data_IF_544313666535
#
_entry.id   IF_544313666535
#
_cell.length_a   1.000
_cell.length_b   1.000
_cell.length_c   1.000
_cell.angle_alpha   90.00
_cell.angle_beta   90.00
_cell.angle_gamma   90.00
#
_symmetry.space_group_name_H-M   'P 1'
#
loop_
_entity.id
_entity.type
_entity.pdbx_description
1 polymer ?
#
# COMPACT_ATOMS: atom_id res chain seq x y z
N UNK A 1 -0.57 -7.70 35.84
CA UNK A 1 0.86 -8.06 36.91
C UNK A 1 2.48 -7.26 36.42
N UNK A 2 2.24 -6.44 35.30
CA UNK A 2 3.57 -5.93 34.99
C UNK A 2 4.04 -4.31 35.61
N UNK A 3 2.82 -4.17 36.15
CA UNK A 3 2.87 -2.08 36.24
C UNK A 3 3.47 -2.27 37.90
N UNK A 4 2.94 -3.23 38.28
CA UNK A 4 3.25 -3.07 40.92
C UNK A 4 2.52 -2.14 41.21
N UNK A 5 2.52 -1.63 42.76
CA UNK A 5 1.75 -1.30 43.18
C UNK A 5 1.88 0.06 43.34
N UNK A 6 1.15 1.49 42.27
CA UNK A 6 1.31 2.23 41.80
C UNK A 6 2.51 2.30 40.95
N UNK A 7 2.95 1.59 40.42
CA UNK A 7 3.47 1.70 38.86
C UNK A 7 5.24 1.32 39.17
N UNK A 8 5.64 1.45 40.55
CA UNK A 8 6.68 0.70 41.33
C UNK A 8 7.56 -0.11 39.86
N UNK A 9 6.63 -1.17 39.22
CA UNK A 9 7.62 -2.02 38.74
C UNK A 9 8.42 -1.31 37.58
N UNK A 10 7.51 -1.13 36.97
CA UNK A 10 7.49 -0.11 35.14
C UNK A 10 8.45 1.08 35.62
N UNK A 11 8.23 2.02 36.72
CA UNK A 11 9.18 2.88 37.15
C UNK A 11 10.52 2.32 37.46
N UNK A 12 11.08 1.74 37.75
CA UNK A 12 11.69 0.72 38.09
C UNK A 12 12.62 0.52 36.71
N UNK A 13 12.08 -0.05 35.34
CA UNK A 13 12.39 -0.55 34.35
C UNK A 13 12.82 0.54 33.75
N UNK A 14 12.11 1.49 33.50
CA UNK A 14 11.93 2.99 32.92
C UNK A 14 13.43 4.10 33.45
N UNK A 15 13.95 3.78 34.97
CA UNK A 15 14.80 4.21 35.97
C UNK A 15 16.48 3.88 35.08
N UNK A 16 16.14 2.33 34.85
CA UNK A 16 17.16 0.86 34.27
C UNK A 16 17.68 1.93 32.42
N UNK A 17 16.66 2.01 31.75
CA UNK A 17 16.16 2.84 30.44
C UNK A 17 16.95 4.48 30.66
N UNK A 18 17.65 4.64 31.74
CA UNK A 18 17.77 6.23 31.64
C UNK A 18 16.44 7.49 31.37
N UNK A 19 15.47 7.00 32.09
CA UNK A 19 14.02 8.03 32.17
C UNK A 19 12.84 7.63 30.63
N UNK A 20 13.29 6.68 29.86
CA UNK A 20 13.12 6.49 28.75
C UNK A 20 11.24 5.77 29.49
N UNK A 21 10.32 6.60 28.61
CA UNK A 21 8.76 6.51 29.11
C UNK A 21 8.37 5.09 28.64
N UNK A 22 7.32 4.35 29.67
CA UNK A 22 7.64 2.73 29.00
C UNK A 22 6.07 2.96 29.19
N UNK A 23 5.63 2.72 28.42
CA UNK A 23 3.69 2.42 28.14
C UNK A 23 3.22 1.10 28.07
N UNK A 24 2.53 0.34 28.71
CA UNK A 24 1.83 -1.06 28.86
C UNK A 24 0.75 -1.05 28.42
N UNK A 25 0.41 -1.87 27.28
CA UNK A 25 -0.97 -1.82 26.49
C UNK A 25 -1.19 -3.24 26.52
N UNK A 26 -2.90 -3.58 26.54
CA UNK A 26 -3.48 -4.55 26.67
C UNK A 26 -3.02 -5.37 25.17
N UNK A 27 -2.59 -6.90 25.06
CA UNK A 27 -2.67 -7.63 23.86
C UNK A 27 -3.80 -8.04 24.27
N UNK A 28 -4.59 -8.12 22.73
CA UNK A 28 -5.63 -9.07 21.87
C UNK A 28 -5.31 -9.99 20.58
N UNK A 29 -6.23 -11.06 20.98
CA UNK A 29 -5.62 -11.88 19.92
C UNK A 29 -6.40 -11.03 18.57
N UNK A 30 -7.39 -10.35 18.62
CA UNK A 30 -8.26 -9.86 17.16
C UNK A 30 -7.26 -8.23 16.92
N UNK A 31 -6.54 -8.36 15.88
CA UNK A 31 -5.53 -7.13 15.16
C UNK A 31 -6.14 -5.75 15.47
N UNK A 32 -7.77 -5.61 15.18
CA UNK A 32 -8.12 -4.49 14.98
C UNK A 32 -8.31 -3.93 17.00
N UNK A 33 -8.58 -4.49 17.66
CA UNK A 33 -8.84 -4.49 18.61
C UNK A 33 -6.99 -4.22 19.54
N UNK A 34 -6.10 -5.58 19.13
CA UNK A 34 -4.66 -5.04 19.43
C UNK A 34 -4.47 -3.71 19.19
N UNK A 35 -4.24 -3.09 17.48
CA UNK A 35 -4.23 -1.64 17.38
C UNK A 35 -4.54 -0.74 18.45
N UNK A 36 -6.18 -1.01 18.46
CA UNK A 36 -6.67 0.15 19.31
C UNK A 36 -6.06 0.24 20.68
N UNK A 37 -5.67 -0.73 21.50
CA UNK A 37 -4.99 -0.81 22.51
C UNK A 37 -3.11 -0.34 22.52
N UNK A 38 -3.09 -0.55 21.46
CA UNK A 38 -1.08 0.23 20.61
C UNK A 38 -1.56 1.51 20.72
N UNK A 39 -2.77 2.24 20.20
CA UNK A 39 -2.56 3.78 20.24
C UNK A 39 -2.97 4.02 21.39
N UNK A 40 -3.16 3.93 22.25
CA UNK A 40 -3.33 4.70 23.74
C UNK A 40 -1.81 5.27 23.89
N UNK A 41 -2.08 6.82 24.78
CA UNK A 41 -3.18 7.11 25.08
C UNK A 41 -4.30 7.94 24.23
N UNK A 42 -4.30 7.49 23.17
CA UNK A 42 -4.81 8.12 22.18
C UNK A 42 -6.20 6.95 21.61
N UNK A 43 -7.27 8.16 21.63
CA UNK A 43 -8.53 7.43 21.70
C UNK A 43 -8.86 6.81 20.07
N UNK A 44 -9.11 6.19 19.84
CA UNK A 44 -10.01 5.86 18.07
C UNK A 44 -11.29 5.62 17.93
N UNK A 45 -11.28 6.39 17.38
CA UNK A 45 -13.23 6.91 16.63
C UNK A 45 -13.40 5.31 15.64
N UNK A 46 -12.62 5.27 14.82
CA UNK A 46 -12.56 3.91 13.96
C UNK A 46 -11.60 3.59 13.33
N UNK A 47 -11.95 2.31 12.93
CA UNK A 47 -10.77 1.70 12.35
C UNK A 47 -11.47 0.69 10.94
N UNK A 48 -10.59 1.30 9.68
CA UNK A 48 -11.25 0.44 8.53
C UNK A 48 -8.92 -0.42 8.07
N UNK A 49 -9.96 -1.92 8.08
CA UNK A 49 -8.73 -2.98 7.89
C UNK A 49 -8.53 -3.20 6.15
N UNK A 50 -7.01 -2.98 5.95
CA UNK A 50 -7.00 -3.53 3.94
C UNK A 50 -5.96 -4.63 4.81
N UNK A 51 -6.57 -5.97 4.31
CA UNK A 51 -6.14 -7.28 4.36
C UNK A 51 -4.94 -7.50 3.58
N UNK A 52 -5.04 -6.57 2.40
CA UNK A 52 -4.47 -7.00 0.80
C UNK A 52 -2.99 -6.03 1.00
N UNK A 53 -3.30 -4.85 1.39
CA UNK A 53 -1.76 -4.23 2.04
C UNK A 53 -1.35 -4.28 2.88
N UNK A 54 -2.16 -5.19 4.36
CA UNK A 54 -1.45 -5.39 5.50
C UNK A 54 -1.81 -4.09 6.24
N UNK A 55 -2.65 -2.87 6.16
CA UNK A 55 -2.88 -1.78 6.00
C UNK A 55 -3.93 -1.73 7.36
N UNK A 56 -3.92 -0.33 8.06
CA UNK A 56 -4.79 -0.35 8.95
C UNK A 56 -5.08 1.15 9.11
N UNK A 57 -6.29 2.47 8.35
CA UNK A 57 -6.67 3.73 8.80
C UNK A 57 -7.23 3.47 10.17
N UNK A 58 -6.64 4.47 10.69
CA UNK A 58 -7.43 4.38 11.73
C UNK A 58 -7.64 6.46 12.24
N UNK A 59 -9.14 6.39 12.24
CA UNK A 59 -9.73 7.72 12.78
C UNK A 59 -8.82 8.03 14.06
N UNK A 60 -9.14 9.23 14.42
CA UNK A 60 -9.51 10.11 15.87
C UNK A 60 -10.33 11.19 15.45
N UNK A 61 -10.25 11.95 16.57
CA UNK A 61 -10.54 12.74 16.85
C UNK A 61 -9.93 13.70 15.95
N UNK A 62 -10.26 14.98 16.17
CA UNK A 62 -9.16 16.38 15.71
C UNK A 62 -8.51 16.72 16.91
N UNK A 63 -9.07 16.53 17.96
CA UNK A 63 -8.28 16.90 19.51
C UNK A 63 -7.25 15.87 19.93
N UNK A 64 -7.67 14.59 19.50
CA UNK A 64 -6.26 13.53 19.58
C UNK A 64 -5.70 13.13 18.85
N UNK A 65 -5.61 13.75 17.34
CA UNK A 65 -4.94 13.48 16.13
C UNK A 65 -3.44 14.14 16.28
N UNK A 66 -3.18 15.23 17.40
CA UNK A 66 -1.90 15.06 17.39
C UNK A 66 -1.09 14.22 18.73
N UNK A 67 -1.94 13.19 19.45
CA UNK A 67 -1.29 12.87 20.16
C UNK A 67 -1.30 11.16 19.73
N UNK A 68 -2.01 10.71 19.02
CA UNK A 68 -1.97 9.50 18.12
C UNK A 68 -0.92 9.61 17.35
N UNK A 69 -0.56 10.67 16.76
CA UNK A 69 0.81 10.71 16.00
C UNK A 69 1.96 10.71 16.80
N UNK A 70 1.78 11.39 17.68
CA UNK A 70 3.13 11.87 18.97
C UNK A 70 3.82 12.45 18.15
N UNK A 71 5.02 12.72 18.90
CA UNK A 71 6.06 13.60 18.68
C UNK A 71 7.00 13.36 17.49
N UNK A 72 7.04 13.91 16.55
CA UNK A 72 7.74 13.34 14.96
C UNK A 72 7.26 12.12 14.27
N UNK A 73 5.41 11.37 15.33
CA UNK A 73 5.42 10.51 14.47
C UNK A 73 5.52 9.33 15.61
N UNK A 74 6.14 9.47 16.86
CA UNK A 74 6.69 8.16 17.70
C UNK A 74 5.65 7.15 17.49
N UNK A 75 4.56 8.15 18.36
CA UNK A 75 3.50 7.00 18.49
C UNK A 75 2.81 5.82 17.69
N UNK A 76 2.78 6.63 16.55
CA UNK A 76 1.63 5.55 15.38
C UNK A 76 3.17 4.73 14.80
N UNK A 77 4.30 4.98 15.07
CA UNK A 77 6.02 4.05 14.50
C UNK A 77 5.92 3.03 15.36
N UNK A 78 5.67 3.36 16.70
CA UNK A 78 5.78 2.35 18.06
C UNK A 78 4.35 1.52 17.78
N UNK A 79 3.57 1.66 17.78
CA UNK A 79 2.34 1.04 17.40
C UNK A 79 2.40 -0.15 16.23
N UNK A 80 3.17 0.67 14.42
CA UNK A 80 2.53 -0.28 13.38
C UNK A 80 4.41 -1.70 13.88
N UNK A 81 5.24 -0.97 14.31
CA UNK A 81 6.49 -1.84 14.59
C UNK A 81 6.39 -2.92 16.13
N UNK A 82 5.00 -2.73 16.69
CA UNK A 82 4.22 -3.43 18.15
C UNK A 82 3.31 -4.31 17.30
N UNK A 83 2.94 -3.97 16.06
CA UNK A 83 1.11 -4.72 15.70
C UNK A 83 2.11 -5.87 14.56
N UNK A 84 2.75 -4.87 13.73
CA UNK A 84 3.22 -5.50 12.41
C UNK A 84 2.42 -4.81 11.18
N UNK A 85 1.40 -4.20 11.39
CA UNK A 85 0.45 -3.40 10.74
C UNK A 85 1.09 -1.92 10.15
N UNK A 86 1.19 -1.35 8.99
CA UNK A 86 1.07 -0.37 8.72
C UNK A 86 -0.26 0.71 9.54
N UNK A 87 0.36 1.65 10.12
CA UNK A 87 -0.87 2.43 10.27
C UNK A 87 -1.19 3.85 9.77
N UNK A 88 -1.91 4.04 8.79
CA UNK A 88 -2.36 5.64 8.83
C UNK A 88 -3.48 6.27 9.66
N UNK A 89 -3.07 7.75 10.43
CA UNK A 89 -3.53 7.99 11.38
C UNK A 89 -4.19 9.23 10.54
N UNK A 90 -5.33 9.42 10.83
CA UNK A 90 -5.93 10.80 10.05
C UNK A 90 -7.35 11.12 10.89
N UNK A 91 -7.80 12.40 10.57
CA UNK A 91 -9.07 12.91 11.36
C UNK A 91 -10.36 11.60 11.33
N UNK A 92 -11.23 11.70 11.52
CA UNK A 92 -12.86 11.44 11.25
C UNK A 92 -13.48 11.76 10.15
N UNK A 93 -13.13 13.24 9.86
CA UNK A 93 -13.23 13.91 9.00
C UNK A 93 -12.67 13.80 7.61
N UNK A 94 -11.30 13.40 7.65
CA UNK A 94 -10.58 13.10 6.04
C UNK A 94 -10.65 11.57 6.21
N UNK A 95 -11.18 11.01 6.83
CA UNK A 95 -11.10 9.30 6.77
C UNK A 95 -12.66 9.54 5.84
N UNK A 96 -13.62 10.38 6.30
CA UNK A 96 -14.83 10.32 5.53
C UNK A 96 -14.73 10.77 3.87
N UNK A 97 -14.05 11.64 3.55
CA UNK A 97 -13.42 12.17 2.61
C UNK A 97 -12.33 11.26 1.79
N UNK A 98 -11.90 10.69 2.38
CA UNK A 98 -10.53 9.76 1.85
C UNK A 98 -11.74 8.19 1.23
N UNK A 99 -12.68 7.90 1.92
CA UNK A 99 -13.24 6.82 1.62
C UNK A 99 -14.40 7.31 0.29
N UNK A 100 -15.39 8.77 0.49
CA UNK A 100 -15.94 9.67 -0.51
C UNK A 100 -14.87 9.69 -1.81
N UNK A 101 -13.60 9.74 -2.07
CA UNK A 101 -12.89 9.70 -2.86
C UNK A 101 -12.49 9.00 -3.41
N UNK A 102 -12.63 7.63 -2.78
CA UNK A 102 -11.99 6.12 -3.39
C UNK A 102 -13.60 5.85 -3.59
N UNK A 103 -14.97 5.64 -3.10
CA UNK A 103 -15.65 5.25 -3.97
C UNK A 103 -16.27 6.07 -5.33
N UNK A 104 -15.94 7.33 -5.04
CA UNK A 104 -15.76 8.38 -6.92
C UNK A 104 -14.99 7.37 -7.37
N UNK A 105 -13.47 6.87 -7.25
CA UNK A 105 -12.82 6.46 -8.27
C UNK A 105 -13.32 5.08 -8.97
N UNK A 106 -13.69 4.52 -7.72
CA UNK A 106 -14.27 3.04 -7.88
C UNK A 106 -15.29 3.23 -8.96
N UNK A 107 -16.40 3.92 -8.87
CA UNK A 107 -17.27 4.25 -10.04
C UNK A 107 -17.27 4.28 -10.84
N UNK A 108 -16.27 5.91 -10.97
CA UNK A 108 -15.63 6.46 -12.17
C UNK A 108 -14.87 5.44 -13.45
N UNK A 109 -13.78 3.94 -12.53
CA UNK A 109 -13.19 3.16 -12.76
C UNK A 109 -14.49 2.43 -13.50
N UNK A 110 -15.36 1.73 -13.03
CA UNK A 110 -16.61 0.94 -13.42
C UNK A 110 -17.36 1.36 -14.44
N UNK A 111 -17.46 2.86 -14.99
CA UNK A 111 -18.68 3.23 -15.61
C UNK A 111 -17.47 3.59 -17.50
N UNK A 112 -15.91 3.74 -17.09
CA UNK A 112 -15.16 3.73 -17.94
C UNK A 112 -14.64 2.21 -18.22
N UNK A 113 -14.33 1.38 -17.73
CA UNK A 113 -13.89 -0.07 -17.80
C UNK A 113 -14.95 -0.95 -18.62
N UNK A 114 -15.99 -0.33 -18.01
CA UNK A 114 -16.97 -1.25 -18.36
C UNK A 114 -18.46 -0.95 -18.78
N UNK A 115 -18.09 0.31 -19.21
CA UNK A 115 -19.07 1.01 -20.19
C UNK A 115 -20.38 1.55 -20.01
N UNK A 116 -20.84 1.50 -18.56
CA UNK A 116 -22.17 1.33 -17.31
C UNK A 116 -22.40 3.49 -17.59
N UNK A 117 -23.65 3.59 -17.51
CA UNK A 117 -23.91 4.56 -16.90
C UNK A 117 -23.63 4.72 -15.40
N UNK A 118 -23.99 5.95 -14.54
CA UNK A 118 -23.76 6.45 -13.48
C UNK A 118 -24.53 5.55 -12.30
N UNK A 119 -25.94 5.75 -12.93
CA UNK A 119 -27.30 5.03 -11.93
C UNK A 119 -26.83 3.23 -11.57
N UNK A 120 -26.16 2.83 -12.84
CA UNK A 120 -25.68 1.00 -12.42
C UNK A 120 -24.58 0.94 -12.01
N UNK A 121 -23.49 2.09 -11.95
CA UNK A 121 -22.01 2.13 -10.66
C UNK A 121 -22.77 2.32 -10.05
N UNK A 122 -22.90 3.03 -9.29
CA UNK A 122 -23.62 3.14 -7.90
C UNK A 122 -24.21 1.78 -7.64
N UNK A 123 -24.84 1.23 -8.10
CA UNK A 123 -25.35 -0.09 -7.59
C UNK A 123 -24.52 -0.92 -7.86
N UNK A 124 -23.55 -1.33 -8.38
CA UNK A 124 -22.30 -1.95 -7.98
C UNK A 124 -21.41 -1.70 -6.68
N UNK A 125 -21.35 -0.38 -6.64
CA UNK A 125 -20.82 0.26 -5.29
C UNK A 125 -21.15 0.04 -4.38
N UNK A 126 -22.79 0.14 -4.06
CA UNK A 126 -23.38 -0.16 -2.71
C UNK A 126 -23.65 -1.68 -2.47
N UNK A 127 -23.83 -2.53 -3.86
CA UNK A 127 -23.50 -4.13 -3.28
C UNK A 127 -22.65 -4.82 -2.87
N UNK A 128 -21.34 -3.22 -2.66
CA UNK A 128 -19.83 -3.53 -2.03
C UNK A 128 -18.93 -4.15 -3.37
N UNK A 129 -19.03 -3.95 -4.95
CA UNK A 129 -18.27 -4.51 -5.38
C UNK A 129 -17.01 -3.35 -4.99
N UNK A 130 -15.90 -3.65 -5.64
CA UNK A 130 -14.58 -2.23 -5.49
C UNK A 130 -13.60 -2.53 -6.12
N UNK A 131 -13.45 -3.97 -7.31
CA UNK A 131 -12.57 -4.09 -8.01
C UNK A 131 -13.38 -4.81 -9.47
N UNK A 132 -12.37 -4.75 -10.45
CA UNK A 132 -12.94 -5.49 -11.54
C UNK A 132 -12.81 -7.11 -11.61
N UNK A 133 -11.88 -7.20 -10.89
CA UNK A 133 -11.65 -8.52 -10.67
C UNK A 133 -12.87 -9.23 -10.17
N UNK A 134 -13.59 -8.79 -8.93
CA UNK A 134 -14.55 -9.00 -7.80
C UNK A 134 -15.73 -9.66 -9.55
N UNK A 135 -15.86 -8.56 -9.95
CA UNK A 135 -16.96 -8.26 -10.83
C UNK A 135 -16.72 -9.31 -12.00
N UNK A 136 -15.22 -9.68 -12.72
CA UNK A 136 -15.46 -10.42 -13.61
C UNK A 136 -15.10 -12.01 -13.20
N UNK A 137 -14.73 -12.46 -12.02
CA UNK A 137 -14.40 -13.57 -11.11
C UNK A 137 -15.74 -14.36 -10.02
N UNK A 138 -16.26 -13.42 -9.31
CA UNK A 138 -17.77 -13.83 -8.45
C UNK A 138 -18.57 -14.49 -9.00
N UNK A 139 -19.55 -15.36 -8.59
CA UNK A 139 -20.57 -16.49 -8.60
C UNK A 139 -21.44 -15.38 -9.64
N UNK A 140 -21.68 -15.75 -10.35
CA UNK A 140 -23.16 -15.32 -11.33
C UNK A 140 -23.97 -15.62 -10.32
N UNK A 141 -24.17 -16.06 -9.24
CA UNK A 141 -25.80 -16.28 -8.37
C UNK A 141 -25.67 -14.77 -7.84
N UNK A 142 -24.57 -14.87 -7.23
CA UNK A 142 -24.46 -13.37 -6.25
C UNK A 142 -24.72 -12.00 -7.20
N UNK A 143 -24.19 -11.88 -8.51
CA UNK A 143 -24.36 -10.78 -9.58
C UNK A 143 -26.36 -10.64 -9.88
N UNK A 144 -26.81 -11.76 -10.48
CA UNK A 144 -27.93 -11.94 -10.45
C UNK A 144 -28.54 -11.57 -9.35
N UNK A 145 -28.62 -11.85 -7.86
CA UNK A 145 -28.70 -10.98 -6.86
C UNK A 145 -29.24 -9.67 -6.96
N UNK A 146 -28.33 -8.64 -7.64
CA UNK A 146 -28.57 -7.51 -7.68
C UNK A 146 -29.30 -7.01 -8.44
N UNK A 147 -30.90 -6.05 -7.54
CA UNK A 147 -32.00 -5.81 -8.48
C UNK A 147 -31.47 -4.35 -9.70
N UNK A 148 -32.19 -4.68 -10.43
CA UNK A 148 -31.85 -4.55 -12.10
C UNK A 148 -30.93 -4.72 -13.00
N UNK A 149 -30.39 -6.64 -12.78
CA UNK A 149 -29.53 -7.11 -13.26
C UNK A 149 -30.25 -8.41 -13.79
N UNK A 150 -29.72 -9.00 -15.16
CA UNK A 150 -30.54 -9.91 -15.86
C UNK A 150 -29.13 -11.23 -16.05
N UNK A 151 -29.52 -11.85 -16.54
CA UNK A 151 -28.39 -12.86 -17.49
C UNK A 151 -27.40 -12.63 -18.28
N UNK A 152 -28.30 -11.76 -19.11
CA UNK A 152 -27.96 -11.06 -20.47
C UNK A 152 -26.44 -10.16 -20.12
N UNK A 153 -27.12 -9.57 -19.10
CA UNK A 153 -26.71 -8.00 -18.76
C UNK A 153 -25.36 -8.36 -17.85
N UNK A 154 -25.31 -9.51 -16.69
CA UNK A 154 -24.39 -9.60 -16.23
C UNK A 154 -23.06 -10.91 -17.31
N UNK A 155 -23.40 -10.89 -17.86
CA UNK A 155 -22.26 -11.87 -19.45
C UNK A 155 -21.97 -10.60 -19.90
N UNK A 156 -22.40 -9.75 -20.10
CA UNK A 156 -21.99 -8.48 -20.86
C UNK A 156 -20.98 -7.64 -19.96
N UNK A 157 -21.13 -7.67 -18.92
CA UNK A 157 -19.87 -7.06 -17.62
C UNK A 157 -19.37 -7.39 -17.36
N UNK A 158 -19.52 -8.82 -17.48
CA UNK A 158 -18.20 -10.01 -17.46
C UNK A 158 -17.07 -9.93 -18.38
N UNK A 159 -17.47 -10.13 -19.59
CA UNK A 159 -16.95 -10.06 -20.79
C UNK A 159 -16.12 -8.90 -20.55
N UNK A 160 -17.05 -7.65 -20.83
CA UNK A 160 -16.04 -6.01 -20.80
C UNK A 160 -14.96 -6.07 -19.81
N UNK A 161 -15.42 -6.74 -17.97
CA UNK A 161 -14.38 -6.47 -16.58
C UNK A 161 -13.37 -7.73 -17.74
N UNK A 162 -13.40 -8.82 -17.92
CA UNK A 162 -12.62 -9.58 -18.82
C UNK A 162 -11.22 -9.29 -19.62
N UNK A 163 -12.27 -8.31 -21.14
CA UNK A 163 -11.29 -7.55 -21.98
C UNK A 163 -10.58 -6.57 -21.59
N UNK A 164 -10.98 -6.01 -20.11
CA UNK A 164 -10.15 -4.62 -19.74
C UNK A 164 -8.93 -5.55 -19.07
N UNK A 165 -9.38 -6.36 -18.10
CA UNK A 165 -7.91 -6.97 -17.14
C UNK A 165 -7.08 -7.63 -17.97
N UNK A 166 -7.42 -8.17 -19.24
CA UNK A 166 -6.24 -8.68 -20.36
C UNK A 166 -5.73 -7.77 -21.32
N UNK A 167 -6.44 -6.60 -21.14
CA UNK A 167 -5.77 -5.74 -22.02
C UNK A 167 -4.58 -4.68 -21.04
N UNK A 168 -4.76 -4.49 -19.51
CA UNK A 168 -4.15 -4.27 -18.92
C UNK A 168 -3.17 -4.68 -18.38
N UNK A 169 -3.39 -6.41 -18.62
CA UNK A 169 -2.33 -7.24 -18.27
C UNK A 169 -1.33 -7.55 -19.77
N UNK A 170 -1.76 -7.26 -20.97
CA UNK A 170 -1.44 -7.05 -22.18
C UNK A 170 -0.54 -5.82 -22.39
N UNK A 171 -1.04 -4.08 -21.36
CA UNK A 171 0.00 -3.23 -21.85
C UNK A 171 0.92 -3.27 -20.77
N UNK A 172 0.80 -3.73 -19.70
CA UNK A 172 1.65 -4.23 -18.63
C UNK A 172 2.84 -5.11 -19.46
N UNK A 173 2.18 -6.06 -19.85
CA UNK A 173 3.47 -7.10 -20.41
C UNK A 173 4.05 -6.64 -21.84
N UNK A 174 3.73 -5.71 -22.57
CA UNK A 174 3.74 -4.85 -23.93
C UNK A 174 5.04 -3.98 -23.27
N UNK A 175 5.03 -3.06 -22.05
CA UNK A 175 6.17 -2.09 -21.39
C UNK A 175 6.79 -3.24 -20.80
N UNK A 176 6.42 -3.84 -20.33
CA UNK A 176 7.95 -5.19 -19.95
C UNK A 176 8.72 -5.57 -21.36
N UNK A 177 8.01 -6.02 -22.23
CA UNK A 177 8.59 -6.51 -23.65
C UNK A 177 9.32 -5.58 -24.29
N UNK A 178 8.72 -5.01 -24.63
CA UNK A 178 9.35 -3.46 -25.54
C UNK A 178 10.51 -2.61 -25.17
N UNK A 179 10.53 -2.98 -23.67
CA UNK A 179 12.08 -3.01 -22.62
C UNK A 179 13.17 -4.03 -21.94
N UNK A 180 12.69 -4.97 -23.12
CA UNK A 180 14.12 -6.05 -22.23
C UNK A 180 15.33 -5.19 -21.60
N UNK A 181 15.69 -5.95 -20.21
CA UNK A 181 17.00 -5.00 -19.23
C UNK A 181 17.61 -6.17 -19.89
N UNK A 182 18.93 -5.68 -20.13
CA UNK A 182 20.23 -6.67 -20.37
C UNK A 182 20.97 -7.05 -19.27
N UNK A 183 21.09 -8.65 -20.15
CA UNK A 183 22.18 -9.55 -18.63
C UNK A 183 22.19 -8.96 -17.88
N UNK A 184 23.35 -7.98 -18.39
CA UNK A 184 24.21 -7.52 -17.31
C UNK A 184 23.48 -6.65 -16.14
N UNK A 185 22.58 -5.65 -16.07
CA UNK A 185 21.07 -5.02 -15.95
C UNK A 185 20.38 -5.94 -15.09
N UNK A 186 19.86 -6.96 -15.15
CA UNK A 186 19.05 -8.40 -14.87
C UNK A 186 20.43 -9.03 -13.35
N UNK A 187 21.73 -8.71 -13.97
CA UNK A 187 22.95 -9.43 -13.08
C UNK A 187 23.17 -8.72 -11.85
N UNK A 188 22.90 -7.35 -12.05
CA UNK A 188 23.43 -6.68 -11.14
C UNK A 188 22.96 -6.98 -9.45
N UNK A 189 23.66 -7.11 -8.46
CA UNK A 189 23.74 -7.18 -7.08
C UNK A 189 22.60 -6.55 -6.74
N UNK A 190 21.74 -6.55 -5.99
CA UNK A 190 20.68 -5.78 -5.29
C UNK A 190 19.55 -4.99 -5.98
N UNK A 191 19.53 -5.54 -7.54
CA UNK A 191 18.83 -4.95 -8.14
C UNK A 191 17.41 -6.13 -8.52
N UNK A 192 15.63 -6.03 -8.21
CA UNK A 192 15.23 -7.22 -8.66
C UNK A 192 15.01 -7.20 -10.12
N UNK A 193 14.08 -8.49 -10.27
CA UNK A 193 13.70 -8.77 -11.60
C UNK A 193 12.67 -7.75 -11.76
N UNK A 194 11.47 -7.16 -11.12
CA UNK A 194 10.68 -6.68 -11.59
C UNK A 194 10.97 -5.26 -11.71
N UNK A 195 12.04 -4.39 -10.57
CA UNK A 195 12.44 -3.00 -10.88
C UNK A 195 13.40 -2.81 -12.00
N UNK A 196 13.94 -4.19 -12.36
CA UNK A 196 15.11 -4.38 -13.42
C UNK A 196 14.16 -3.58 -14.84
N UNK A 197 13.07 -4.60 -15.12
CA UNK A 197 12.19 -4.21 -16.06
C UNK A 197 11.23 -3.33 -16.18
N UNK A 198 11.18 -2.59 -14.56
CA UNK A 198 10.42 -1.22 -14.55
C UNK A 198 11.12 0.63 -14.98
N UNK A 199 12.23 0.27 -14.65
CA UNK A 199 13.57 0.96 -15.00
C UNK A 199 13.83 0.52 -16.68
N UNK A 200 13.23 -0.38 -17.13
CA UNK A 200 13.78 -0.47 -18.54
C UNK A 200 12.80 0.02 -19.22
N UNK A 201 11.79 -0.17 -18.83
CA UNK A 201 10.00 0.67 -19.52
C UNK A 201 10.06 2.13 -19.58
N UNK A 202 11.01 2.78 -18.71
CA UNK A 202 11.59 4.26 -18.82
C UNK A 202 12.73 4.38 -19.37
N UNK A 203 13.42 3.51 -20.64
CA UNK A 203 14.24 3.67 -21.19
C UNK A 203 15.68 3.24 -20.78
N UNK A 204 15.31 2.80 -19.19
CA UNK A 204 16.61 2.23 -18.59
C UNK A 204 17.25 1.41 -18.77
N UNK A 205 17.35 0.31 -20.32
CA UNK A 205 17.68 -0.63 -20.49
C UNK A 205 18.94 -1.81 -20.35
N UNK A 206 20.39 -0.56 -20.26
CA UNK A 206 21.56 -1.48 -20.14
C UNK A 206 22.03 -1.06 -18.67
N UNK A 207 23.14 -1.87 -18.40
CA UNK A 207 23.79 -1.11 -17.18
C UNK A 207 24.38 -0.03 -17.26
N UNK A 208 25.07 0.50 -18.46
CA UNK A 208 25.94 1.71 -18.79
C UNK A 208 24.58 2.64 -18.75
N UNK A 209 23.09 2.40 -19.45
CA UNK A 209 22.04 3.44 -18.61
C UNK A 209 21.94 4.01 -17.36
N UNK A 210 21.90 2.98 -16.99
CA UNK A 210 21.65 2.43 -15.15
C UNK A 210 22.61 3.71 -14.49
N UNK A 211 24.22 3.58 -15.16
CA UNK A 211 25.09 4.04 -14.23
C UNK A 211 25.40 5.85 -14.72
N UNK A 212 24.72 6.36 -15.83
CA UNK A 212 24.75 7.48 -16.32
C UNK A 212 23.71 8.15 -15.19
N UNK A 213 22.67 7.68 -14.98
CA UNK A 213 21.37 8.21 -13.92
C UNK A 213 22.30 8.35 -12.85
N UNK A 214 21.32 9.47 -12.26
CA UNK A 214 21.32 10.12 -10.61
C UNK A 214 20.92 9.62 -9.68
N UNK A 215 20.83 10.40 -8.10
CA UNK A 215 19.90 8.89 -7.71
C UNK A 215 18.36 9.62 -7.81
N UNK A 216 18.18 11.32 -8.31
CA UNK A 216 17.39 11.42 -7.83
C UNK A 216 16.49 10.98 -9.39
N UNK A 217 16.98 11.02 -10.59
CA UNK A 217 15.98 10.59 -11.74
C UNK A 217 15.90 8.82 -11.52
N UNK A 218 16.37 8.23 -10.86
CA UNK A 218 16.34 6.72 -10.44
C UNK A 218 14.93 6.61 -9.46
N UNK A 219 14.82 7.91 -8.48
CA UNK A 219 13.40 7.56 -7.09
C UNK A 219 12.13 8.54 -8.21
N UNK A 220 12.40 9.31 -9.57
CA UNK A 220 11.15 9.54 -10.19
C UNK A 220 10.86 8.41 -10.88
N UNK A 221 11.49 7.31 -11.02
CA UNK A 221 11.62 6.29 -11.83
C UNK A 221 11.05 4.80 -11.20
N UNK A 222 10.91 5.02 -10.05
CA UNK A 222 10.83 3.76 -9.17
C UNK A 222 11.40 4.47 -7.69
N UNK A 223 10.21 4.50 -7.02
CA UNK A 223 9.94 4.15 -5.50
C UNK A 223 10.88 3.24 -4.72
N UNK A 224 11.77 3.71 -4.19
CA UNK A 224 12.75 3.27 -2.97
C UNK A 224 13.40 3.45 -2.86
N UNK A 225 14.15 3.68 -1.02
CA UNK A 225 14.83 4.40 -0.54
C UNK A 225 16.15 4.83 -0.94
N UNK A 226 16.36 6.29 -0.85
CA UNK A 226 17.18 6.95 -1.71
C UNK A 226 19.20 6.18 -1.65
N UNK A 227 19.11 5.59 -0.33
CA UNK A 227 20.57 5.10 0.44
C UNK A 227 19.95 3.37 -0.80
N UNK A 228 19.28 2.78 -1.11
CA UNK A 228 18.75 1.77 -2.16
C UNK A 228 19.46 2.14 -3.40
N UNK A 229 18.73 3.70 -3.99
CA UNK A 229 18.94 4.16 -5.52
C UNK A 229 19.97 4.47 -5.72
N UNK A 230 20.73 4.80 -4.52
CA UNK A 230 22.50 5.29 -4.45
C UNK A 230 23.69 4.23 -4.69
N UNK A 231 22.98 3.35 -3.87
CA UNK A 231 23.89 1.76 -3.87
C UNK A 231 23.82 1.22 -5.25
N UNK A 232 22.58 1.56 -6.41
CA UNK A 232 22.40 0.53 -7.14
C UNK A 232 23.03 1.24 -8.33
N UNK A 233 23.18 2.88 -8.42
CA UNK A 233 24.19 3.46 -9.42
C UNK A 233 25.44 3.32 -9.13
N UNK A 234 25.92 3.16 -7.72
CA UNK A 234 27.12 2.97 -7.78
C UNK A 234 27.74 1.48 -8.10
N UNK A 235 27.21 0.15 -7.96
CA UNK A 235 27.37 -0.74 -7.86
C UNK A 235 27.45 -1.07 -9.70
N UNK A 236 26.14 -0.22 -10.30
CA UNK A 236 26.32 -0.36 -11.61
C UNK A 236 27.76 0.75 -12.50
N UNK A 237 27.64 1.87 -11.68
CA UNK A 237 29.11 2.45 -12.03
C UNK A 237 30.48 1.53 -12.08
N UNK A 238 30.48 0.96 -10.43
CA UNK A 238 31.58 -0.24 -10.02
C UNK A 238 31.86 -1.16 -11.53
N UNK A 239 30.60 -1.80 -12.00
CA UNK A 239 30.89 -2.64 -13.04
C UNK A 239 30.99 -1.74 -14.45
N UNK A 240 30.62 -0.55 -14.72
CA UNK A 240 31.05 -0.44 -16.03
C UNK A 240 32.45 0.38 -16.20
N UNK A 241 33.04 1.45 -15.39
CA UNK A 241 33.79 1.60 -15.04
C UNK A 241 35.14 1.47 -14.26
N UNK A 242 35.48 0.22 -13.65
CA UNK A 242 36.07 -0.42 -12.83
C UNK A 242 36.20 -1.67 -13.30
N UNK A 243 35.69 -2.66 -13.79
CA UNK A 243 35.63 -4.09 -14.47
C UNK A 243 36.11 -4.25 -15.60
N UNK A 244 37.16 -3.05 -16.51
CA UNK A 244 37.85 -3.47 -17.29
C UNK A 244 39.22 -3.43 -16.99
N UNK A 245 39.28 -4.24 -15.67
CA UNK A 245 40.93 -4.92 -15.19
C UNK A 245 40.75 -6.16 -14.63
N UNK A 246 40.59 -7.22 -14.93
CA UNK A 246 41.15 -8.31 -14.88
C UNK A 246 40.81 -9.26 -16.50
#
# INVERSE_FOLDING_TARGET
ACVGMRGSRVQAVSNELGGERVDIVLYDDNDAQFVINAMAPAEVASIIVDEDTHSMDIAVEDSNLAMAIGRNGQNVRLASQLTGWELNVMSVSDMKKKHQEETEKVRQQFMDALEIDEDFADVLVDEGFSTLEEIAYVPISELLSIDGLDEDTVEVLRSRAKDVLTTRALANEESLEGAKPSEALLALEGLDTHTAYVIASKGVVTLDDLAELGTDDLLEIVEMPEEKAAALIMAARNIVWFNESN
#
